data_IF_847279255127
#
_entry.id   IF_847279255127
#
_cell.length_a   1.000
_cell.length_b   1.000
_cell.length_c   1.000
_cell.angle_alpha   90.00
_cell.angle_beta   90.00
_cell.angle_gamma   90.00
#
_symmetry.space_group_name_H-M   'P 1'
#
loop_
_entity.id
_entity.type
_entity.pdbx_description
1 polymer ?
#
# COMPACT_ATOMS: atom_id res chain seq x y z
N UNK A 1 18.66 26.90 14.59
CA UNK A 1 17.45 26.40 13.92
C UNK A 1 17.63 25.56 13.63
N UNK A 2 16.76 24.32 14.08
CA UNK A 2 17.31 22.92 13.38
C UNK A 2 15.99 22.55 12.43
N UNK A 3 16.16 22.77 11.48
CA UNK A 3 15.81 22.23 10.17
C UNK A 3 15.30 20.82 9.80
N UNK A 4 13.97 20.36 10.44
CA UNK A 4 13.18 19.09 9.96
C UNK A 4 12.88 19.10 8.62
N UNK A 5 13.90 18.67 8.39
CA UNK A 5 13.28 17.75 7.18
C UNK A 5 11.79 17.51 6.33
N UNK A 6 11.12 18.06 6.38
CA UNK A 6 9.67 17.42 6.76
C UNK A 6 9.89 16.71 5.15
N UNK A 7 10.09 15.22 5.46
CA UNK A 7 10.45 14.39 4.14
C UNK A 7 8.85 14.10 3.68
N UNK A 8 8.51 14.66 2.55
CA UNK A 8 7.55 14.82 1.98
C UNK A 8 7.02 13.24 1.24
N UNK A 9 5.96 12.68 1.30
CA UNK A 9 5.31 11.72 1.14
C UNK A 9 5.52 12.09 -0.74
N UNK A 10 6.50 10.97 -1.03
CA UNK A 10 6.91 11.34 -2.59
C UNK A 10 6.17 10.96 -3.61
N UNK A 11 6.34 11.12 -4.77
CA UNK A 11 5.23 10.39 -5.82
C UNK A 11 5.66 8.86 -6.00
N UNK A 12 6.85 8.37 -5.74
CA UNK A 12 6.99 6.89 -5.67
C UNK A 12 6.15 6.57 -4.70
N UNK A 13 6.50 6.92 -3.28
CA UNK A 13 5.20 6.37 -2.09
C UNK A 13 3.91 6.29 -2.74
N UNK A 14 3.11 7.08 -3.50
CA UNK A 14 1.51 7.08 -3.69
C UNK A 14 1.75 6.38 -4.73
N UNK A 15 2.42 5.98 -5.69
CA UNK A 15 2.73 5.04 -6.81
C UNK A 15 3.11 3.26 -6.35
N UNK A 16 3.84 3.55 -5.15
CA UNK A 16 3.75 1.98 -4.17
C UNK A 16 2.43 1.50 -4.05
N UNK A 17 1.57 2.61 -3.49
CA UNK A 17 0.06 2.29 -2.80
C UNK A 17 -0.59 1.92 -4.06
N UNK A 18 -0.69 2.72 -5.11
CA UNK A 18 -2.00 2.54 -6.16
C UNK A 18 -1.11 1.36 -6.63
N UNK A 19 -0.05 1.06 -6.78
CA UNK A 19 0.39 -0.52 -7.44
C UNK A 19 -0.64 -1.39 -6.28
N UNK A 20 0.04 -1.34 -5.39
CA UNK A 20 -0.38 -2.34 -4.02
C UNK A 20 -1.91 -2.41 -4.42
N UNK A 21 -2.60 -1.74 -4.64
CA UNK A 21 -4.24 -1.61 -5.04
C UNK A 21 -4.62 -2.07 -6.09
N UNK A 22 -3.70 -2.18 -7.14
CA UNK A 22 -3.49 -2.85 -8.18
C UNK A 22 -3.66 -4.26 -8.48
N UNK A 23 -2.82 -4.32 -7.44
CA UNK A 23 -2.26 -5.89 -7.54
C UNK A 23 -3.01 -6.75 -7.09
N UNK A 24 -3.61 -6.09 -5.69
CA UNK A 24 -4.81 -6.67 -5.12
C UNK A 24 -5.96 -6.73 -5.80
N UNK A 25 -6.14 -5.91 -6.41
CA UNK A 25 -7.86 -6.03 -6.89
C UNK A 25 -7.72 -6.83 -8.30
N UNK A 26 -6.25 -6.94 -9.19
CA UNK A 26 -6.04 -8.54 -9.95
C UNK A 26 -6.31 -9.88 -9.20
N UNK A 27 -5.20 -9.84 -8.06
CA UNK A 27 -5.17 -11.19 -7.37
C UNK A 27 -6.77 -11.72 -7.06
N UNK A 28 -7.46 -10.38 -6.35
CA UNK A 28 -8.53 -10.57 -5.76
C UNK A 28 -9.73 -11.15 -6.59
N UNK A 29 -9.38 -10.32 -7.48
CA UNK A 29 -10.64 -10.80 -9.33
C UNK A 29 -10.32 -12.45 -9.43
N UNK A 30 -8.93 -12.62 -9.74
CA UNK A 30 -8.84 -13.70 -10.18
C UNK A 30 -9.41 -14.75 -9.15
N UNK A 31 -9.09 -14.61 -7.90
CA UNK A 31 -9.14 -15.78 -6.96
C UNK A 31 -10.64 -15.55 -6.55
N UNK A 32 -11.46 -14.65 -6.41
CA UNK A 32 -12.99 -14.44 -6.58
C UNK A 32 -13.41 -15.11 -7.93
N UNK A 33 -13.00 -15.06 -9.20
CA UNK A 33 -14.00 -15.40 -10.37
C UNK A 33 -13.93 -17.18 -10.06
N UNK A 34 -13.00 -17.56 -9.45
CA UNK A 34 -13.50 -19.01 -9.21
C UNK A 34 -15.09 -19.28 -8.02
N UNK A 35 -15.64 -18.24 -8.13
CA UNK A 35 -17.14 -18.51 -7.42
C UNK A 35 -17.97 -17.65 -8.23
N UNK A 36 -17.62 -17.35 -9.29
CA UNK A 36 -18.43 -16.50 -10.52
C UNK A 36 -18.26 -15.15 -10.33
N UNK A 37 -19.32 -14.02 -10.59
CA UNK A 37 -18.78 -13.24 -11.48
C UNK A 37 -19.18 -12.25 -10.32
N UNK A 38 -19.94 -12.66 -9.32
CA UNK A 38 -20.23 -12.13 -8.09
C UNK A 38 -18.78 -11.90 -7.58
N UNK A 39 -18.40 -13.36 -7.54
CA UNK A 39 -17.52 -13.84 -6.59
C UNK A 39 -15.93 -13.04 -6.81
N UNK A 40 -15.89 -12.73 -8.10
CA UNK A 40 -15.15 -12.10 -8.56
C UNK A 40 -15.18 -10.03 -8.63
N UNK A 41 -15.92 -9.76 -8.24
CA UNK A 41 -16.24 -8.44 -7.86
C UNK A 41 -15.80 -8.06 -6.07
N UNK A 42 -16.84 -9.07 -5.12
CA UNK A 42 -16.03 -9.09 -3.84
C UNK A 42 -14.71 -9.59 -4.03
N UNK A 43 -13.94 -10.29 -4.35
CA UNK A 43 -12.62 -10.80 -4.60
C UNK A 43 -11.54 -9.21 -4.79
N UNK A 44 -12.20 -8.68 -6.24
CA UNK A 44 -11.93 -7.18 -6.42
C UNK A 44 -11.91 -6.38 -5.09
N UNK A 45 -12.47 -6.39 -4.14
CA UNK A 45 -12.72 -5.11 -3.22
C UNK A 45 -12.06 -5.76 -2.18
N UNK A 46 -12.11 -6.54 -1.44
CA UNK A 46 -11.22 -7.80 -0.77
C UNK A 46 -9.87 -7.22 -0.87
N UNK A 47 -9.45 -7.55 -2.16
CA UNK A 47 -8.21 -7.57 -2.71
C UNK A 47 -7.21 -6.37 -2.04
N UNK A 48 -7.92 -5.40 -3.04
CA UNK A 48 -7.32 -4.22 -3.01
C UNK A 48 -7.49 -3.29 -2.33
N UNK A 49 -8.62 -3.77 -1.27
CA UNK A 49 -8.61 -3.00 0.52
C UNK A 49 -7.74 -3.69 0.93
N UNK A 50 -7.33 -4.63 0.62
CA UNK A 50 -6.37 -5.44 1.93
C UNK A 50 -4.81 -4.97 1.35
N UNK A 51 -4.85 -5.10 0.34
CA UNK A 51 -3.17 -5.07 -0.28
C UNK A 51 -2.97 -3.26 -0.64
N UNK A 52 -4.01 -2.47 -0.66
CA UNK A 52 -3.86 -1.18 -0.93
C UNK A 52 -3.61 -0.46 0.93
N UNK A 53 -4.52 -1.32 1.69
CA UNK A 53 -4.17 -1.15 3.04
C UNK A 53 -3.01 -0.63 3.74
N UNK A 54 -2.00 -1.90 3.44
CA UNK A 54 -1.01 -2.77 3.51
C UNK A 54 0.40 -2.10 3.20
N UNK A 55 -0.15 -1.58 2.08
CA UNK A 55 1.55 -0.56 1.32
C UNK A 55 1.10 0.98 1.91
N UNK A 56 0.01 1.18 2.25
CA UNK A 56 -0.45 2.60 2.86
C UNK A 56 0.09 1.92 4.35
N UNK A 57 0.08 1.28 5.06
CA UNK A 57 0.24 1.25 6.32
C UNK A 57 1.94 1.33 5.99
N UNK A 58 2.45 0.44 5.19
CA UNK A 58 4.36 0.73 5.23
C UNK A 58 4.93 1.96 4.30
N UNK A 59 4.06 2.81 4.11
CA UNK A 59 4.22 3.90 3.51
C UNK A 59 4.15 4.92 4.57
N UNK A 60 3.51 4.60 5.54
CA UNK A 60 2.77 5.30 6.62
C UNK A 60 3.97 5.35 7.63
N UNK A 61 4.58 4.16 7.90
CA UNK A 61 5.36 3.91 9.10
C UNK A 61 7.16 4.17 8.36
N UNK A 62 7.32 3.90 6.69
CA UNK A 62 8.58 5.01 6.75
C UNK A 62 8.61 5.65 6.60
N UNK A 63 7.44 6.78 6.79
CA UNK A 63 7.49 8.00 7.01
C UNK A 63 7.78 8.20 8.74
N UNK A 64 6.99 8.15 9.30
CA UNK A 64 7.39 7.80 10.70
C UNK A 64 8.82 7.93 11.35
N UNK A 65 8.96 6.39 10.81
CA UNK A 65 10.73 6.09 10.72
C UNK A 65 11.60 7.12 10.53
N UNK A 66 11.37 7.51 9.04
CA UNK A 66 12.22 8.49 8.37
C UNK A 66 11.68 10.35 9.30
N UNK A 67 10.88 10.06 10.18
CA UNK A 67 10.83 11.73 10.51
C UNK A 67 11.21 11.67 12.19
N UNK A 68 10.68 10.76 12.50
CA UNK A 68 11.66 10.00 14.23
C UNK A 68 13.63 9.81 14.12
N UNK A 69 13.61 9.99 12.66
CA UNK A 69 15.29 9.78 13.09
C UNK A 69 15.52 8.75 13.04
N UNK A 70 15.17 7.50 13.12
CA UNK A 70 15.47 6.04 13.05
C UNK A 70 15.07 5.68 11.23
N UNK A 71 16.10 5.97 10.88
CA UNK A 71 16.02 4.79 9.38
C UNK A 71 16.09 3.57 10.41
N UNK A 72 14.64 2.99 9.18
CA UNK A 72 14.78 1.35 9.71
C UNK A 72 16.09 0.87 8.91
N UNK A 73 16.39 0.01 9.42
CA UNK A 73 17.62 -0.98 9.59
C UNK A 73 17.13 -1.87 8.52
N UNK A 74 18.06 -1.75 7.00
CA UNK A 74 17.36 -2.72 6.36
C UNK A 74 18.12 -4.04 6.60
N UNK A 75 17.52 -5.17 6.89
CA UNK A 75 17.73 -6.52 6.81
C UNK A 75 17.10 -7.32 5.96
#
# INVERSE_FOLDING_TARGET
>A
MNTREIKQISFEDYMDVILGTFSGLTGGTVLGSAFGFTGGIIGALLGSFISGYDAYKTVCKNYSASVSGKMPEDH
#
